data_IF_871904250583
#
_entry.id   IF_871904250583
#
_cell.length_a   1.000
_cell.length_b   1.000
_cell.length_c   1.000
_cell.angle_alpha   90.00
_cell.angle_beta   90.00
_cell.angle_gamma   90.00
#
_symmetry.space_group_name_H-M   'P 1'
#
loop_
_entity.id
_entity.type
_entity.pdbx_description
1 polymer ?
#
# COMPACT_ATOMS: atom_id res chain seq x y z
N UNK A 1 1.20 -2.14 4.79
CA UNK A 1 1.55 -3.55 4.52
C UNK A 1 1.17 -3.47 2.86
N UNK A 2 2.08 -4.44 2.26
CA UNK A 2 1.92 -4.92 0.63
C UNK A 2 0.79 -5.21 0.23
N UNK A 3 0.67 -4.76 -1.06
CA UNK A 3 -0.74 -5.29 -1.93
C UNK A 3 -0.35 -7.17 -2.04
N UNK A 4 -1.52 -7.36 -1.86
CA UNK A 4 -1.56 -9.05 -1.92
C UNK A 4 -1.32 -9.33 -3.68
N UNK A 5 -0.75 -10.49 -4.27
CA UNK A 5 -0.69 -10.88 -5.52
C UNK A 5 -1.92 -11.47 -5.32
N UNK A 6 -2.65 -11.47 -6.91
CA UNK A 6 -3.72 -12.22 -7.38
C UNK A 6 -3.42 -13.49 -8.09
N UNK A 7 -4.09 -14.76 -7.54
CA UNK A 7 -4.28 -15.73 -8.29
C UNK A 7 -5.32 -16.40 -8.46
N UNK A 8 -5.67 -17.04 -9.56
CA UNK A 8 -6.93 -17.42 -10.13
C UNK A 8 -6.94 -18.63 -10.56
N UNK A 9 -8.61 -19.13 -10.19
CA UNK A 9 -9.09 -20.23 -9.33
C UNK A 9 -9.29 -20.95 -11.00
N UNK A 10 -9.90 -19.55 -11.74
CA UNK A 10 -10.19 -19.96 -13.15
C UNK A 10 -9.25 -20.93 -14.07
N UNK A 11 -8.34 -20.17 -14.02
CA UNK A 11 -6.55 -21.03 -14.58
C UNK A 11 -5.94 -21.90 -14.45
N UNK A 12 -6.37 -22.35 -12.96
CA UNK A 12 -6.02 -23.61 -12.22
C UNK A 12 -6.96 -24.90 -12.57
N UNK A 13 -7.79 -24.17 -13.04
CA UNK A 13 -9.83 -25.54 -13.43
C UNK A 13 -9.24 -25.67 -15.05
N UNK A 14 -8.88 -24.45 -15.36
CA UNK A 14 -8.57 -24.59 -16.67
C UNK A 14 -7.20 -25.51 -17.54
N UNK A 15 -6.03 -25.36 -16.54
CA UNK A 15 -4.95 -26.42 -16.72
C UNK A 15 -5.44 -27.76 -16.55
N UNK A 16 -5.74 -28.15 -15.12
CA UNK A 16 -6.63 -29.28 -15.23
C UNK A 16 -7.66 -29.94 -16.03
N UNK A 17 -8.49 -29.04 -16.78
CA UNK A 17 -9.39 -29.41 -17.83
C UNK A 17 -8.56 -30.15 -19.10
N UNK A 18 -7.66 -29.18 -19.59
CA UNK A 18 -6.89 -29.11 -20.88
C UNK A 18 -6.22 -30.48 -20.77
N UNK A 19 -5.46 -30.98 -19.74
CA UNK A 19 -4.86 -32.13 -19.41
C UNK A 19 -5.67 -33.14 -19.83
N UNK A 20 -6.73 -33.39 -19.23
CA UNK A 20 -8.26 -34.19 -19.56
C UNK A 20 -8.29 -33.79 -21.17
N UNK A 21 -8.61 -33.32 -21.32
CA UNK A 21 -9.02 -32.66 -23.05
C UNK A 21 -7.63 -33.96 -24.06
N UNK A 22 -6.73 -32.98 -23.58
CA UNK A 22 -5.92 -33.66 -24.03
C UNK A 22 -4.94 -35.50 -24.38
N UNK A 23 -5.60 -36.06 -22.57
CA UNK A 23 -5.48 -37.37 -22.37
C UNK A 23 -6.28 -38.48 -23.35
N UNK A 24 -7.46 -37.70 -23.56
CA UNK A 24 -8.56 -38.14 -24.98
C UNK A 24 -8.22 -38.32 -26.62
N UNK A 25 -7.68 -36.90 -26.94
CA UNK A 25 -7.07 -36.52 -28.44
C UNK A 25 -6.31 -35.04 -27.97
N UNK A 26 -4.55 -35.70 -28.45
CA UNK A 26 -4.11 -34.49 -28.30
C UNK A 26 -4.31 -33.19 -29.20
N UNK A 27 -4.88 -33.79 -30.54
CA UNK A 27 -5.21 -32.55 -31.47
C UNK A 27 -7.23 -32.37 -31.48
N UNK A 28 -7.56 -32.22 -29.95
CA UNK A 28 -8.81 -32.73 -30.42
C UNK A 28 -9.27 -31.30 -30.71
N UNK A 29 -10.21 -31.73 -32.31
CA UNK A 29 -11.24 -30.22 -32.67
C UNK A 29 -12.84 -30.91 -32.25
N UNK A 30 -13.00 -29.58 -31.84
CA UNK A 30 -14.82 -29.94 -31.61
C UNK A 30 -15.78 -29.07 -32.84
N UNK A 31 -14.67 -28.55 -33.75
CA UNK A 31 -15.07 -27.46 -34.48
C UNK A 31 -15.24 -26.15 -33.98
N UNK A 32 -16.11 -25.13 -34.78
CA UNK A 32 -16.17 -23.87 -34.35
C UNK A 32 -15.13 -23.04 -33.43
N UNK A 33 -13.63 -23.59 -33.58
CA UNK A 33 -12.17 -23.08 -33.31
C UNK A 33 -12.04 -23.84 -31.56
N UNK A 34 -13.22 -24.61 -31.08
CA UNK A 34 -12.87 -25.49 -30.05
C UNK A 34 -12.00 -26.46 -29.80
N UNK A 35 -10.72 -26.29 -30.14
CA UNK A 35 -9.34 -26.74 -30.59
C UNK A 35 -8.84 -27.01 -29.27
N UNK A 36 -7.60 -27.92 -28.73
CA UNK A 36 -6.47 -28.11 -27.60
C UNK A 36 -5.60 -26.66 -27.68
N UNK A 37 -5.15 -26.23 -29.22
CA UNK A 37 -4.77 -25.57 -29.48
C UNK A 37 -5.24 -23.87 -29.16
N UNK A 38 -6.28 -23.66 -29.29
CA UNK A 38 -7.35 -22.38 -28.81
C UNK A 38 -7.32 -22.42 -27.47
N UNK A 39 -7.32 -23.57 -26.95
CA UNK A 39 -7.68 -23.49 -25.65
C UNK A 39 -6.34 -23.43 -24.95
N UNK A 40 -5.69 -24.02 -25.50
CA UNK A 40 -3.84 -23.39 -24.71
C UNK A 40 -3.61 -21.85 -25.10
N UNK A 41 -3.75 -21.21 -26.07
CA UNK A 41 -3.50 -20.29 -25.97
C UNK A 41 -3.96 -18.96 -25.54
N UNK A 42 -5.37 -19.19 -24.73
CA UNK A 42 -6.60 -18.92 -23.85
C UNK A 42 -6.25 -18.63 -22.64
N UNK A 43 -5.27 -19.87 -22.63
CA UNK A 43 -4.55 -20.11 -20.85
C UNK A 43 -3.34 -19.21 -21.29
N UNK A 44 -2.61 -19.28 -21.92
CA UNK A 44 -1.53 -18.62 -22.04
C UNK A 44 -1.41 -17.01 -21.38
N UNK A 45 -2.33 -16.53 -22.75
CA UNK A 45 -3.24 -15.04 -22.79
C UNK A 45 -3.05 -14.61 -21.48
N UNK A 46 -4.07 -15.63 -20.43
CA UNK A 46 -4.98 -15.20 -19.43
C UNK A 46 -3.25 -15.25 -17.98
N UNK A 47 -2.40 -16.28 -18.27
CA UNK A 47 -1.02 -16.21 -17.61
C UNK A 47 -0.28 -15.40 -17.50
N UNK A 48 -0.21 -14.72 -18.68
CA UNK A 48 0.66 -13.69 -19.42
C UNK A 48 0.02 -12.01 -18.79
N UNK A 49 -1.08 -12.48 -18.50
CA UNK A 49 -2.09 -10.83 -17.97
C UNK A 49 -1.61 -10.53 -16.53
N UNK A 50 -2.29 -12.01 -16.29
CA UNK A 50 -2.04 -12.77 -14.65
C UNK A 50 -0.59 -12.17 -13.98
N UNK A 51 0.60 -11.96 -14.88
CA UNK A 51 2.06 -12.03 -13.72
C UNK A 51 2.38 -10.51 -14.75
N UNK A 52 2.12 -10.02 -15.67
CA UNK A 52 1.82 -8.45 -15.71
C UNK A 52 1.64 -7.51 -14.71
N UNK A 53 0.01 -8.08 -14.66
CA UNK A 53 -1.11 -7.46 -12.94
C UNK A 53 -0.21 -7.55 -12.11
N UNK A 54 0.62 -8.84 -11.48
CA UNK A 54 1.15 -8.79 -10.33
C UNK A 54 2.56 -8.61 -10.41
N UNK A 55 3.38 -7.79 -11.81
CA UNK A 55 4.39 -7.80 -11.46
C UNK A 55 4.39 -5.50 -11.26
N UNK A 56 2.77 -5.26 -11.73
CA UNK A 56 2.82 -4.28 -11.87
C UNK A 56 2.41 -3.50 -10.08
N UNK A 57 1.35 -4.53 -9.45
CA UNK A 57 1.19 -4.52 -8.17
C UNK A 57 2.49 -4.72 -7.46
N UNK A 58 3.84 -5.32 -7.59
CA UNK A 58 4.94 -4.90 -7.24
C UNK A 58 5.17 -3.41 -7.02
N UNK A 59 5.35 -3.07 -8.22
CA UNK A 59 6.06 -1.63 -8.70
C UNK A 59 5.12 -1.16 -7.56
N UNK A 60 3.93 -1.09 -7.49
CA UNK A 60 3.17 -0.01 -6.83
C UNK A 60 3.60 0.00 -4.90
N UNK A 61 3.70 -1.59 -4.62
CA UNK A 61 4.80 -1.33 -3.43
C UNK A 61 5.74 -0.75 -2.89
N UNK A 62 6.55 -0.46 -4.00
CA UNK A 62 7.54 -0.49 -3.89
C UNK A 62 7.64 1.09 -3.87
N UNK A 63 7.01 1.90 -4.53
CA UNK A 63 6.40 3.30 -5.09
C UNK A 63 6.35 3.56 -3.75
N UNK A 64 4.80 2.86 -3.34
CA UNK A 64 4.36 3.33 -1.77
C UNK A 64 5.54 3.62 -0.58
N UNK A 65 6.51 2.33 -0.61
CA UNK A 65 7.22 2.49 0.46
C UNK A 65 7.78 3.50 -0.06
N UNK A 66 8.50 3.79 -0.90
CA UNK A 66 9.52 5.22 -1.02
C UNK A 66 8.61 6.27 -0.72
N UNK A 67 7.49 6.50 -1.09
CA UNK A 67 6.49 7.85 -0.80
C UNK A 67 6.28 7.68 0.88
N UNK A 68 6.16 6.79 1.79
CA UNK A 68 6.12 6.56 2.77
C UNK A 68 7.55 6.89 3.93
N UNK A 69 8.70 6.65 3.35
CA UNK A 69 9.96 7.35 3.58
C UNK A 69 10.13 8.70 3.35
N UNK A 70 9.92 8.81 2.23
CA UNK A 70 9.65 10.51 2.17
C UNK A 70 8.95 11.54 2.71
N UNK A 71 7.57 11.26 3.29
CA UNK A 71 6.70 11.62 3.87
C UNK A 71 7.45 11.67 5.54
N UNK A 72 7.87 10.15 5.77
CA UNK A 72 8.64 10.39 7.24
C UNK A 72 10.02 11.25 7.03
N UNK A 73 10.87 11.41 6.52
CA UNK A 73 11.40 12.73 6.35
C UNK A 73 11.21 14.17 6.34
N UNK A 74 10.08 14.76 5.88
CA UNK A 74 9.62 15.61 5.41
C UNK A 74 9.10 15.72 6.87
N UNK A 75 8.36 14.96 7.57
CA UNK A 75 7.97 15.10 9.11
C UNK A 75 9.00 15.65 10.07
N UNK A 76 10.10 14.60 9.93
CA UNK A 76 11.10 14.92 10.73
C UNK A 76 11.77 16.67 10.14
N UNK A 77 12.02 16.68 9.39
CA UNK A 77 12.29 18.07 8.44
C UNK A 77 11.52 18.94 9.51
N UNK A 78 10.23 18.88 8.84
CA UNK A 78 9.02 19.64 9.50
C UNK A 78 9.11 19.76 11.26
N UNK A 79 9.76 19.11 11.86
CA UNK A 79 9.44 18.82 13.42
C UNK A 79 10.81 19.59 13.73
N UNK A 80 12.07 19.34 13.07
CA UNK A 80 13.21 20.08 13.39
C UNK A 80 13.10 21.74 12.87
N UNK A 81 12.32 21.96 11.75
CA UNK A 81 12.62 23.36 11.49
C UNK A 81 11.57 24.07 12.44
N UNK A 82 10.38 23.67 13.51
CA UNK A 82 9.67 24.14 14.28
C UNK A 82 10.72 24.08 15.48
N UNK A 83 11.19 23.60 15.77
CA UNK A 83 12.22 23.21 17.02
C UNK A 83 13.28 24.39 16.76
N UNK A 84 13.85 24.43 15.73
CA UNK A 84 14.87 25.64 15.84
C UNK A 84 14.00 26.85 15.42
N UNK A 85 12.97 27.10 14.92
CA UNK A 85 12.04 28.47 15.25
C UNK A 85 11.47 28.33 17.11
N UNK A 86 11.09 27.55 17.46
CA UNK A 86 11.32 27.42 19.17
C UNK A 86 12.86 27.92 19.88
N UNK A 87 13.74 28.02 19.64
CA UNK A 87 15.20 28.06 19.69
C UNK A 87 15.26 29.17 19.69
N UNK A 88 15.40 29.43 17.99
CA UNK A 88 15.83 30.91 17.73
C UNK A 88 14.61 32.47 18.51
N UNK A 89 13.22 32.16 18.42
CA UNK A 89 12.45 33.47 19.07
C UNK A 89 11.34 32.72 20.32
N UNK A 90 11.65 31.83 20.38
CA UNK A 90 10.68 31.37 21.80
C UNK A 90 9.47 30.73 21.36
N UNK A 91 9.36 29.65 22.54
CA UNK A 91 7.88 28.90 22.16
C UNK A 91 6.68 29.86 22.70
N UNK A 92 6.69 30.73 22.79
CA UNK A 92 5.46 31.69 23.31
C UNK A 92 5.33 32.49 22.12
N UNK A 93 6.31 32.76 21.41
CA UNK A 93 6.65 33.48 20.16
C UNK A 93 5.36 33.68 19.29
N UNK A 94 5.12 34.75 18.33
CA UNK A 94 4.06 35.02 16.96
C UNK A 94 4.64 33.85 16.17
N UNK A 95 6.09 34.20 15.90
CA UNK A 95 6.94 33.14 14.88
C UNK A 95 6.66 31.69 15.08
N UNK A 96 6.71 31.65 16.26
CA UNK A 96 6.32 30.02 16.69
C UNK A 96 4.89 29.83 16.15
N UNK A 97 3.85 30.69 16.73
CA UNK A 97 2.59 30.12 16.07
C UNK A 97 2.44 30.33 14.79
N UNK A 98 2.71 31.35 13.70
CA UNK A 98 2.90 31.47 12.56
C UNK A 98 3.52 30.34 11.77
N UNK A 99 4.51 29.37 12.32
CA UNK A 99 4.94 28.35 11.77
C UNK A 99 4.38 27.12 12.16
N UNK A 100 3.10 27.29 13.04
CA UNK A 100 2.01 25.91 13.10
C UNK A 100 2.34 25.37 14.45
N UNK A 101 3.56 25.71 15.50
CA UNK A 101 3.30 25.52 16.30
C UNK A 101 2.32 26.41 17.11
N UNK A 102 1.66 25.46 19.07
CA UNK A 102 1.27 26.27 19.42
C UNK A 102 1.97 26.61 20.85
N UNK A 103 1.40 27.45 20.87
CA UNK A 103 2.11 28.37 22.15
C UNK A 103 1.85 27.77 23.27
N UNK A 104 3.07 28.28 23.99
CA UNK A 104 2.92 27.39 25.35
C UNK A 104 2.33 27.85 26.71
N UNK A 105 2.10 29.17 26.51
CA UNK A 105 0.79 29.51 26.87
C UNK A 105 -0.33 29.61 26.63
N UNK A 106 -0.94 29.16 25.29
CA UNK A 106 -2.09 28.77 25.19
C UNK A 106 -2.16 26.59 25.58
N UNK A 107 -1.45 26.12 26.13
CA UNK A 107 -1.45 25.11 26.28
C UNK A 107 -2.51 24.46 27.74
N UNK A 108 -3.53 24.32 27.09
CA UNK A 108 -4.93 23.72 28.47
C UNK A 108 -3.83 23.07 29.48
N UNK A 109 -3.59 23.83 30.67
CA UNK A 109 -2.78 23.06 32.45
C UNK A 109 -4.11 22.23 32.47
N UNK A 110 -3.66 20.93 32.85
CA UNK A 110 -4.49 20.05 33.86
C UNK A 110 -4.66 20.34 34.87
N UNK A 111 -4.86 21.44 35.49
CA UNK A 111 -4.55 21.64 36.76
C UNK A 111 -5.02 20.50 37.96
N UNK A 112 -3.94 19.92 38.15
CA UNK A 112 -4.46 18.61 39.28
C UNK A 112 -5.05 18.74 40.91
N UNK A 113 -6.00 18.47 41.02
CA UNK A 113 -6.65 19.24 42.15
C UNK A 113 -6.18 18.41 43.44
N UNK A 114 -5.53 19.27 44.44
CA UNK A 114 -4.74 18.38 45.50
C UNK A 114 -5.87 17.32 46.04
N UNK A 115 -5.55 16.51 46.94
CA UNK A 115 -6.64 15.75 47.45
C UNK A 115 -6.82 16.66 48.80
N UNK A 116 -8.05 16.91 49.35
CA UNK A 116 -8.84 17.66 50.24
C UNK A 116 -8.21 16.04 51.84
N UNK A 117 -7.26 17.30 52.68
CA UNK A 117 -7.69 16.15 53.69
C UNK A 117 -8.95 16.36 54.66
N UNK A 118 -9.13 15.16 54.59
CA UNK A 118 -10.29 14.66 55.86
C UNK A 118 -10.11 14.94 57.12
N UNK A 119 -10.19 16.27 58.05
CA UNK A 119 -10.12 16.66 59.08
C UNK A 119 -11.23 15.79 59.74
#
# INVERSE_FOLDING_TARGET
MSYRKKTSIAMAMAVQRISGVKSIDTDLDLGNGLTVTAYQNAIDEVEAVLSTYNTHLSLADELKNNLESKEKLLREFSERMLTGIAAKFGRDSNQYQMAGGTRKSAYKRTIRRKPQEMA
#
